data_IF_689576101048
#
_entry.id   IF_689576101048
#
_cell.length_a   1.000
_cell.length_b   1.000
_cell.length_c   1.000
_cell.angle_alpha   90.00
_cell.angle_beta   90.00
_cell.angle_gamma   90.00
#
_symmetry.space_group_name_H-M   'P 1'
#
loop_
_entity.id
_entity.type
_entity.pdbx_description
1 polymer ?
#
# COMPACT_ATOMS: atom_id res chain seq x y z
N UNK A 1 -76.50 30.18 79.17
CA UNK A 1 -75.20 29.27 79.26
C UNK A 1 -74.95 28.65 77.89
N UNK A 2 -74.45 29.63 77.38
CA UNK A 2 -74.02 28.45 76.07
C UNK A 2 -72.04 29.10 76.00
N UNK A 3 -71.68 28.75 77.25
CA UNK A 3 -69.98 29.19 76.96
C UNK A 3 -69.08 27.93 77.06
N UNK A 4 -69.42 26.63 76.96
CA UNK A 4 -68.64 25.47 77.40
C UNK A 4 -68.73 24.35 75.77
N UNK A 5 -69.75 25.03 74.57
CA UNK A 5 -69.65 24.20 73.57
C UNK A 5 -69.85 25.12 72.47
N UNK A 6 -69.45 26.48 72.63
CA UNK A 6 -69.75 27.38 70.95
C UNK A 6 -69.02 26.39 69.74
N UNK A 7 -70.03 25.92 69.20
CA UNK A 7 -69.79 24.96 67.61
C UNK A 7 -69.84 25.89 66.79
N UNK A 8 -70.40 27.14 66.68
CA UNK A 8 -70.17 27.91 65.52
C UNK A 8 -68.50 28.79 65.66
N UNK A 9 -68.24 28.85 66.56
CA UNK A 9 -66.91 29.79 66.80
C UNK A 9 -65.77 28.96 66.21
N UNK A 10 -65.90 27.35 66.97
CA UNK A 10 -65.00 26.20 66.85
C UNK A 10 -64.86 26.18 65.07
N UNK A 11 -66.28 25.85 64.33
CA UNK A 11 -66.63 25.66 63.11
C UNK A 11 -66.09 26.86 62.75
N UNK A 12 -66.22 28.14 62.78
CA UNK A 12 -65.50 29.70 62.03
C UNK A 12 -64.21 29.29 62.40
N UNK A 13 -63.09 28.92 62.85
CA UNK A 13 -61.77 29.10 63.42
C UNK A 13 -61.40 28.12 62.56
N UNK A 14 -62.00 26.87 62.85
CA UNK A 14 -61.33 25.61 61.51
C UNK A 14 -61.58 26.31 59.84
N UNK A 15 -62.67 26.79 59.54
CA UNK A 15 -62.97 27.14 58.24
C UNK A 15 -61.86 28.46 58.11
N UNK A 16 -61.89 29.19 59.29
CA UNK A 16 -60.51 30.24 58.84
C UNK A 16 -59.25 29.15 58.78
N UNK A 17 -59.14 28.39 59.49
CA UNK A 17 -57.80 27.49 59.32
C UNK A 17 -57.62 27.09 58.06
N UNK A 18 -58.71 26.38 57.32
CA UNK A 18 -58.70 25.86 56.19
C UNK A 18 -58.55 26.93 54.92
N UNK A 19 -58.95 28.17 55.12
CA UNK A 19 -58.95 29.47 54.05
C UNK A 19 -57.43 30.38 53.95
N UNK A 20 -56.98 30.04 55.67
CA UNK A 20 -55.42 30.39 55.13
C UNK A 20 -54.50 29.32 54.54
N UNK A 21 -54.95 28.35 55.31
CA UNK A 21 -53.92 27.32 54.49
C UNK A 21 -54.18 26.75 52.86
N UNK A 22 -55.47 27.11 52.53
CA UNK A 22 -55.72 27.14 51.20
C UNK A 22 -54.86 28.35 50.27
N UNK A 23 -55.12 29.49 50.82
CA UNK A 23 -54.20 31.01 50.82
C UNK A 23 -52.70 30.58 50.53
N UNK A 24 -52.25 29.95 51.69
CA UNK A 24 -50.82 29.78 51.62
C UNK A 24 -49.93 28.80 50.75
N UNK A 25 -51.25 27.90 50.32
CA UNK A 25 -50.69 26.99 48.92
C UNK A 25 -51.15 27.70 47.67
N UNK A 26 -51.49 28.67 47.74
CA UNK A 26 -52.08 29.25 45.97
C UNK A 26 -50.48 30.25 46.05
N UNK A 27 -50.58 30.88 47.34
CA UNK A 27 -49.29 31.72 47.27
C UNK A 27 -48.04 31.34 47.05
N UNK A 28 -47.68 30.36 47.67
CA UNK A 28 -46.65 29.26 47.53
C UNK A 28 -46.80 28.82 46.01
N UNK A 29 -47.58 28.03 45.55
CA UNK A 29 -47.81 28.56 43.92
C UNK A 29 -47.17 29.11 43.13
N UNK A 30 -48.08 31.01 42.81
CA UNK A 30 -47.56 32.02 42.81
C UNK A 30 -46.40 32.18 42.54
N UNK A 31 -45.96 32.12 43.58
CA UNK A 31 -44.42 32.55 44.39
C UNK A 31 -43.31 31.77 43.55
N UNK A 32 -43.84 30.70 43.54
CA UNK A 32 -42.24 29.70 42.99
C UNK A 32 -42.58 29.47 41.13
N UNK A 33 -44.09 29.70 40.86
CA UNK A 33 -44.53 29.57 39.58
C UNK A 33 -44.49 28.25 39.11
N UNK A 34 -44.23 27.28 40.00
CA UNK A 34 -44.47 25.89 39.94
C UNK A 34 -46.04 25.10 40.34
N UNK A 35 -46.76 24.50 39.57
CA UNK A 35 -48.33 23.78 39.70
C UNK A 35 -47.97 22.84 40.89
N UNK A 36 -46.80 22.60 40.78
CA UNK A 36 -46.40 20.99 42.40
C UNK A 36 -45.11 21.46 42.69
N UNK A 37 -45.67 21.77 44.20
CA UNK A 37 -44.06 22.33 44.78
C UNK A 37 -43.74 21.14 45.90
N UNK A 38 -44.55 20.31 46.46
CA UNK A 38 -44.80 19.14 47.28
C UNK A 38 -45.28 17.82 46.41
N UNK A 39 -44.68 17.03 47.08
CA UNK A 39 -44.86 15.86 47.16
C UNK A 39 -46.42 15.21 47.50
N UNK A 40 -47.26 15.87 48.54
CA UNK A 40 -48.50 16.35 48.73
C UNK A 40 -49.03 16.19 47.64
N UNK A 41 -49.01 17.67 46.68
CA UNK A 41 -49.70 18.31 46.01
C UNK A 41 -49.78 17.09 44.88
N UNK A 42 -49.12 16.49 44.11
CA UNK A 42 -49.35 15.65 43.38
C UNK A 42 -47.99 14.54 43.47
N UNK A 43 -47.65 13.57 43.79
CA UNK A 43 -47.01 12.74 43.66
C UNK A 43 -46.80 11.80 42.52
N UNK A 44 -47.52 11.61 41.83
CA UNK A 44 -47.89 11.00 40.41
C UNK A 44 -46.74 12.22 39.13
N UNK A 45 -47.63 13.19 39.23
CA UNK A 45 -46.75 14.35 38.56
C UNK A 45 -45.29 14.95 39.11
N UNK A 46 -45.11 14.69 40.44
CA UNK A 46 -44.03 15.21 40.62
C UNK A 46 -42.69 13.98 40.17
N UNK A 47 -42.98 13.08 40.50
CA UNK A 47 -42.30 11.88 39.93
C UNK A 47 -41.92 11.77 38.38
N UNK A 48 -43.16 12.44 37.77
CA UNK A 48 -42.95 12.61 36.19
C UNK A 48 -42.50 13.56 36.00
N UNK A 49 -42.49 14.69 36.38
CA UNK A 49 -41.82 16.01 36.30
C UNK A 49 -40.06 15.76 36.71
N UNK A 50 -39.85 15.32 37.65
CA UNK A 50 -38.54 15.08 38.11
C UNK A 50 -37.71 14.04 37.15
N UNK A 51 -38.51 12.90 36.58
CA UNK A 51 -37.89 12.21 35.63
C UNK A 51 -37.58 12.55 34.09
N UNK A 52 -38.65 13.93 34.17
CA UNK A 52 -38.66 14.85 33.27
C UNK A 52 -36.95 15.81 32.81
N UNK A 53 -37.19 16.61 33.96
CA UNK A 53 -35.49 16.96 34.42
C UNK A 53 -34.53 16.68 34.20
N UNK A 54 -34.75 15.36 34.83
CA UNK A 54 -33.31 14.27 34.47
C UNK A 54 -32.80 14.01 33.01
N UNK A 55 -33.79 13.84 32.17
CA UNK A 55 -33.85 13.54 31.07
C UNK A 55 -33.41 14.71 30.45
N UNK A 56 -33.90 16.15 30.02
CA UNK A 56 -33.44 17.03 29.88
C UNK A 56 -32.11 17.52 30.38
N UNK A 57 -31.57 18.01 31.72
CA UNK A 57 -30.21 17.73 31.94
C UNK A 57 -29.40 16.73 31.49
N UNK A 58 -29.69 15.98 30.92
CA UNK A 58 -29.03 14.49 30.60
C UNK A 58 -28.91 15.09 29.16
N UNK A 59 -29.90 15.36 28.53
CA UNK A 59 -29.74 15.56 26.82
C UNK A 59 -28.98 17.19 26.60
N UNK A 60 -28.97 17.90 27.40
CA UNK A 60 -28.36 19.40 27.83
C UNK A 60 -26.55 18.69 27.68
N UNK A 61 -26.52 17.81 28.53
CA UNK A 61 -25.12 17.42 28.59
C UNK A 61 -24.52 16.45 27.50
N UNK A 62 -25.48 15.94 26.72
CA UNK A 62 -24.65 14.93 25.77
C UNK A 62 -24.57 16.42 24.63
N UNK A 63 -25.56 17.12 24.09
CA UNK A 63 -25.24 18.06 23.26
C UNK A 63 -24.24 18.70 23.17
N UNK A 64 -23.79 18.85 24.56
CA UNK A 64 -22.68 19.78 24.91
C UNK A 64 -21.37 19.00 24.75
N UNK A 65 -21.34 17.47 25.19
CA UNK A 65 -20.35 16.19 24.76
C UNK A 65 -20.19 16.02 23.70
N UNK A 66 -21.14 16.16 22.86
CA UNK A 66 -21.20 16.10 20.64
C UNK A 66 -20.47 17.48 20.47
N UNK A 67 -20.94 18.69 20.74
CA UNK A 67 -19.65 19.73 20.84
C UNK A 67 -18.96 19.90 20.80
N UNK A 68 -18.19 19.02 22.23
CA UNK A 68 -16.87 18.83 22.10
C UNK A 68 -16.11 17.92 21.33
N UNK A 69 -17.08 16.90 21.12
CA UNK A 69 -16.61 15.68 19.91
C UNK A 69 -16.30 16.83 18.60
N UNK A 70 -17.10 17.28 17.99
CA UNK A 70 -17.31 18.40 17.21
C UNK A 70 -15.64 18.99 17.05
N UNK A 71 -15.49 19.64 18.04
CA UNK A 71 -14.30 20.64 18.42
C UNK A 71 -12.89 20.02 17.86
N UNK A 72 -13.01 18.27 19.04
CA UNK A 72 -12.28 17.70 18.47
C UNK A 72 -11.84 17.40 17.54
N UNK A 73 -12.80 16.79 16.32
CA UNK A 73 -12.65 16.48 15.44
C UNK A 73 -12.33 17.51 14.46
N UNK A 74 -12.41 18.33 14.59
CA UNK A 74 -12.50 19.79 13.91
C UNK A 74 -10.86 20.10 13.88
N UNK A 75 -10.26 20.27 14.91
CA UNK A 75 -8.67 20.62 15.16
C UNK A 75 -8.28 19.15 14.78
N UNK A 76 -8.28 17.76 14.59
CA UNK A 76 -7.56 16.87 14.22
C UNK A 76 -7.85 17.27 12.31
N UNK A 77 -8.80 17.46 12.08
CA UNK A 77 -8.90 18.30 10.30
C UNK A 77 -7.99 18.99 10.00
N UNK A 78 -7.92 20.03 10.68
CA UNK A 78 -7.21 21.16 10.74
C UNK A 78 -5.64 21.04 10.51
N UNK A 79 -5.23 19.84 11.48
CA UNK A 79 -3.86 19.62 11.60
C UNK A 79 -3.64 18.00 10.47
N UNK A 80 -4.52 17.55 10.19
CA UNK A 80 -4.67 17.01 8.84
C UNK A 80 -4.52 17.68 7.37
N UNK A 81 -4.89 18.73 7.37
CA UNK A 81 -5.18 19.49 6.46
C UNK A 81 -3.85 20.26 5.72
N UNK A 82 -2.75 20.62 6.93
CA UNK A 82 -1.40 20.55 6.92
C UNK A 82 -0.42 19.54 7.06
N UNK A 83 -0.56 18.39 7.04
CA UNK A 83 -0.21 17.30 6.97
C UNK A 83 0.12 16.67 5.54
N UNK A 84 -1.59 16.90 4.71
CA UNK A 84 -1.97 16.21 3.48
C UNK A 84 -0.94 17.61 2.72
N UNK A 85 -1.08 18.88 3.39
CA UNK A 85 -0.18 20.03 2.13
C UNK A 85 1.51 19.13 1.99
N UNK A 86 1.89 19.39 3.38
CA UNK A 86 3.20 18.56 3.73
C UNK A 86 3.50 17.57 2.57
N UNK A 87 2.61 16.67 2.53
CA UNK A 87 2.88 15.51 1.98
C UNK A 87 2.83 15.77 0.70
N UNK A 88 1.82 16.53 0.35
CA UNK A 88 1.79 17.11 -1.64
C UNK A 88 3.18 17.61 -2.00
N UNK A 89 3.68 18.54 -0.85
CA UNK A 89 5.13 19.19 -1.47
C UNK A 89 6.22 18.24 -1.28
N UNK A 90 6.06 17.14 -0.90
CA UNK A 90 7.09 16.22 -0.57
C UNK A 90 6.96 15.49 -2.05
N UNK A 91 5.94 15.06 -2.56
CA UNK A 91 5.23 14.49 -3.46
C UNK A 91 5.81 15.08 -4.55
N UNK A 92 5.66 16.89 -4.85
CA UNK A 92 6.27 17.62 -6.18
C UNK A 92 7.94 17.30 -5.92
N UNK A 93 8.87 17.23 -4.66
CA UNK A 93 9.76 17.31 -4.13
C UNK A 93 10.45 15.83 -4.73
N UNK A 94 9.95 14.97 -4.33
CA UNK A 94 10.29 13.54 -4.77
C UNK A 94 9.82 13.47 -6.38
N UNK A 95 9.08 13.93 -7.20
CA UNK A 95 8.78 14.09 -8.50
C UNK A 95 9.95 15.15 -9.31
N UNK A 96 10.28 16.47 -8.77
CA UNK A 96 11.23 16.79 -9.04
C UNK A 96 12.54 16.10 -9.28
N UNK A 97 13.14 15.47 -8.34
CA UNK A 97 14.50 14.54 -7.89
C UNK A 97 14.46 13.28 -8.40
N UNK A 98 13.19 12.66 -9.08
CA UNK A 98 12.99 11.28 -9.95
C UNK A 98 13.76 11.91 -11.57
N UNK A 99 13.77 12.99 -11.64
CA UNK A 99 13.94 13.66 -12.68
C UNK A 99 15.53 13.66 -13.22
N UNK A 100 16.29 13.03 -14.28
CA UNK A 100 17.24 12.52 -14.37
C UNK A 100 18.04 13.81 -15.05
N UNK A 101 17.36 14.57 -15.09
CA UNK A 101 18.48 15.93 -14.87
C UNK A 101 18.93 16.91 -14.26
N UNK A 102 18.47 16.81 -12.84
CA UNK A 102 19.20 17.00 -12.14
C UNK A 102 20.39 16.17 -11.16
N UNK A 103 21.40 17.39 -10.53
CA UNK A 103 22.61 16.64 -10.01
C UNK A 103 22.24 16.16 -8.60
N UNK A 104 23.45 15.16 -8.31
CA UNK A 104 23.39 14.62 -6.95
C UNK A 104 23.61 16.10 -6.03
N UNK A 105 23.60 16.91 -6.09
CA UNK A 105 23.93 17.66 -5.36
C UNK A 105 22.25 18.39 -5.03
N UNK A 106 21.89 19.19 -6.49
CA UNK A 106 20.17 19.28 -6.19
C UNK A 106 19.65 18.42 -5.67
N UNK A 107 19.91 17.16 -5.61
CA UNK A 107 18.75 15.90 -5.19
C UNK A 107 19.14 15.85 -3.63
N UNK A 108 20.09 15.88 -3.39
CA UNK A 108 20.62 16.14 -1.98
C UNK A 108 19.96 17.34 -1.23
N UNK A 109 20.05 18.39 -1.76
CA UNK A 109 18.97 20.23 -1.40
C UNK A 109 17.27 18.93 -1.09
N UNK A 110 17.23 18.42 -2.33
CA UNK A 110 15.66 18.14 -2.25
C UNK A 110 15.71 16.66 -1.02
N UNK A 111 16.49 16.29 -0.59
CA UNK A 111 16.39 15.42 0.33
C UNK A 111 16.45 15.87 1.82
N UNK A 112 17.28 17.21 1.55
CA UNK A 112 17.31 18.03 3.15
C UNK A 112 16.11 18.63 3.34
N UNK A 113 15.10 18.75 2.32
CA UNK A 113 13.44 19.84 2.30
C UNK A 113 12.44 18.37 2.75
N UNK A 114 12.97 17.24 2.35
CA UNK A 114 11.71 16.28 2.33
C UNK A 114 12.51 15.49 4.16
N UNK A 115 13.50 16.01 4.45
CA UNK A 115 13.55 15.35 5.77
C UNK A 115 13.23 16.51 6.51
N UNK A 116 13.14 17.60 6.17
CA UNK A 116 12.34 18.58 7.61
C UNK A 116 11.08 18.62 7.25
N UNK A 117 10.32 18.13 5.89
CA UNK A 117 9.44 17.82 5.93
C UNK A 117 8.03 16.87 6.68
N UNK A 118 9.27 15.10 6.68
CA UNK A 118 8.90 14.46 7.62
C UNK A 118 8.90 14.75 9.50
N UNK A 119 10.40 15.72 9.47
CA UNK A 119 10.09 16.57 10.90
C UNK A 119 9.39 17.19 11.32
N UNK A 120 8.40 17.63 10.62
CA UNK A 120 7.19 18.78 10.89
C UNK A 120 6.15 17.89 10.77
N UNK A 121 5.82 16.93 10.08
CA UNK A 121 4.71 15.55 10.36
C UNK A 121 4.94 15.33 11.18
N UNK A 122 5.61 14.65 12.18
CA UNK A 122 6.21 13.92 12.95
C UNK A 122 5.63 15.03 14.44
N UNK A 123 6.23 16.29 13.78
CA UNK A 123 5.60 17.55 15.37
C UNK A 123 4.42 18.01 15.50
N UNK A 124 3.57 17.61 14.05
CA UNK A 124 2.31 18.26 14.18
C UNK A 124 1.45 17.20 14.87
N UNK A 125 2.03 16.02 14.84
CA UNK A 125 1.42 14.66 15.18
C UNK A 125 1.69 14.53 16.71
N UNK A 126 2.83 15.01 17.16
CA UNK A 126 3.42 14.95 19.04
C UNK A 126 2.40 16.41 19.50
N UNK A 127 2.25 17.26 18.22
CA UNK A 127 1.70 18.44 18.95
C UNK A 127 0.10 19.00 19.19
N UNK A 128 -0.69 18.26 18.13
CA UNK A 128 -1.85 18.36 18.08
C UNK A 128 -2.69 17.61 18.89
N UNK A 129 -2.98 18.53 19.72
CA UNK A 129 -3.91 18.10 21.01
C UNK A 129 -5.30 18.59 21.69
N UNK A 130 -6.16 18.14 22.40
CA UNK A 130 -7.76 18.55 22.71
C UNK A 130 -8.01 18.36 23.79
N UNK A 131 -7.91 18.66 24.59
CA UNK A 131 -8.01 18.84 26.34
C UNK A 131 -7.08 18.08 27.14
N UNK A 132 -5.73 18.22 26.37
CA UNK A 132 -4.75 16.90 26.67
C UNK A 132 -4.79 16.16 26.14
N UNK A 133 -5.73 15.33 25.55
CA UNK A 133 -5.25 14.37 24.59
C UNK A 133 -4.82 14.23 22.77
N UNK A 134 -3.89 13.57 22.95
CA UNK A 134 -3.41 14.33 21.45
C UNK A 134 -3.52 13.25 20.37
N UNK A 135 -4.22 13.49 19.60
CA UNK A 135 -5.50 13.57 18.30
C UNK A 135 -4.32 12.82 17.67
N UNK A 136 -3.26 13.14 16.91
CA UNK A 136 -2.80 12.32 15.62
C UNK A 136 -1.40 11.08 16.22
N UNK A 137 -1.16 11.11 17.33
CA UNK A 137 -0.43 10.31 17.97
C UNK A 137 -0.11 9.06 18.10
N UNK A 138 -1.58 8.85 17.98
CA UNK A 138 -1.98 7.30 18.16
C UNK A 138 -2.00 7.17 20.06
N UNK A 139 -2.32 6.17 20.73
CA UNK A 139 -2.76 5.00 21.97
C UNK A 139 -2.12 4.05 22.04
N UNK A 140 -1.78 4.02 23.45
CA UNK A 140 -1.01 2.92 24.07
C UNK A 140 0.67 2.77 23.63
N UNK A 141 0.99 1.29 24.13
CA UNK A 141 2.02 1.11 23.44
C UNK A 141 2.76 1.18 22.07
N UNK A 142 3.77 1.22 21.97
CA UNK A 142 4.40 1.48 20.18
C UNK A 142 4.19 -0.33 20.25
N UNK A 143 3.83 -0.52 18.94
CA UNK A 143 3.61 -1.85 18.06
C UNK A 143 4.10 -1.87 16.67
N UNK A 144 4.87 -3.22 16.59
CA UNK A 144 5.49 -3.45 15.08
C UNK A 144 4.02 -3.62 14.23
N UNK A 145 3.91 -2.78 13.35
CA UNK A 145 2.70 -2.57 12.17
C UNK A 145 3.77 -2.67 10.87
N UNK A 146 3.10 -4.03 10.10
CA UNK A 146 3.46 -4.01 8.82
C UNK A 146 2.98 -3.33 7.79
N UNK A 147 4.24 -2.74 7.00
CA UNK A 147 3.90 -1.48 5.69
C UNK A 147 3.62 -2.28 4.44
N UNK A 148 2.86 -1.53 3.32
CA UNK A 148 2.57 -1.84 2.38
C UNK A 148 3.74 -2.17 1.62
N UNK A 149 3.20 -3.34 0.48
CA UNK A 149 4.33 -3.88 -1.10
C UNK A 149 4.16 -2.94 -1.62
N UNK A 150 5.10 -2.35 -2.09
CA UNK A 150 4.63 -1.73 -3.58
C UNK A 150 5.56 -2.68 -4.82
N UNK A 151 5.30 -2.43 -6.29
CA UNK A 151 6.06 -2.97 -7.12
C UNK A 151 6.84 -2.42 -8.17
N UNK A 152 7.70 -1.28 -7.41
CA UNK A 152 9.07 -0.88 -7.81
C UNK A 152 9.16 -0.26 -9.48
N UNK A 153 7.60 0.40 -9.65
CA UNK A 153 7.43 1.03 -10.78
C UNK A 153 7.92 -0.37 -12.33
N UNK A 154 7.74 -1.76 -11.65
CA UNK A 154 8.01 -2.72 -12.62
C UNK A 154 6.96 -2.90 -13.77
N UNK A 155 6.90 -3.34 -15.20
CA UNK A 155 5.82 -3.77 -15.93
C UNK A 155 5.29 -4.69 -15.86
N UNK A 156 3.88 -4.89 -15.86
CA UNK A 156 3.88 -6.35 -15.51
C UNK A 156 3.56 -7.15 -14.08
N UNK A 157 4.31 -6.53 -13.19
CA UNK A 157 4.27 -7.29 -11.36
C UNK A 157 2.45 -7.07 -10.64
N UNK A 158 2.38 -8.13 -10.44
CA UNK A 158 0.93 -8.48 -9.31
C UNK A 158 1.48 -8.71 -8.28
N UNK A 159 0.95 -7.77 -7.13
CA UNK A 159 0.85 -7.82 -5.46
C UNK A 159 -0.57 -8.33 -5.16
N UNK A 160 -0.12 -9.65 -4.77
CA UNK A 160 -1.01 -9.98 -3.78
C UNK A 160 -1.14 -10.13 -2.21
N UNK A 161 -2.04 -9.29 -1.52
CA UNK A 161 -1.53 -9.38 -0.07
C UNK A 161 -2.19 -10.50 0.59
N UNK A 162 -1.98 -10.98 1.69
CA UNK A 162 -1.92 -12.42 2.64
C UNK A 162 -1.49 -11.67 3.75
N UNK A 163 -1.77 -10.40 4.70
CA UNK A 163 -1.50 -10.55 5.86
C UNK A 163 0.12 -9.90 5.98
N UNK A 164 0.77 -10.82 6.56
CA UNK A 164 2.32 -10.65 6.79
C UNK A 164 3.02 -10.69 5.67
N UNK A 165 2.47 -11.31 4.47
CA UNK A 165 3.28 -11.72 3.12
C UNK A 165 2.42 -10.94 2.34
N UNK A 166 3.34 -11.19 1.19
CA UNK A 166 3.03 -10.81 -0.27
C UNK A 166 3.17 -11.72 -1.78
N UNK A 167 2.61 -12.21 -1.99
CA UNK A 167 3.08 -13.17 -3.49
C UNK A 167 2.92 -12.11 -4.66
N UNK A 168 4.14 -11.98 -5.24
CA UNK A 168 4.89 -11.10 -6.26
C UNK A 168 4.51 -11.98 -7.22
N UNK A 169 3.97 -11.82 -8.13
CA UNK A 169 4.04 -12.42 -9.77
C UNK A 169 4.37 -11.59 -10.74
N UNK A 170 5.93 -12.03 -11.38
CA UNK A 170 6.66 -11.27 -12.34
C UNK A 170 5.97 -11.68 -13.73
N UNK A 171 6.42 -10.53 -14.69
CA UNK A 171 5.65 -11.01 -16.03
C UNK A 171 6.92 -11.90 -16.31
N UNK A 172 6.42 -13.28 -17.81
CA UNK A 172 6.83 -13.72 -18.13
C UNK A 172 7.80 -13.54 -19.37
N UNK A 173 8.94 -13.47 -19.32
CA UNK A 173 10.44 -12.55 -19.72
C UNK A 173 10.95 -13.67 -21.01
N UNK A 174 11.00 -13.67 -22.67
CA UNK A 174 11.52 -14.23 -23.18
C UNK A 174 12.46 -13.76 -24.15
N UNK A 175 13.59 -14.85 -24.60
CA UNK A 175 15.03 -13.74 -25.21
C UNK A 175 14.42 -13.02 -26.47
N UNK A 176 15.11 -11.66 -26.15
CA UNK A 176 14.37 -10.64 -27.29
C UNK A 176 13.76 -9.64 -26.39
N UNK A 177 13.02 -10.31 -25.54
CA UNK A 177 12.12 -9.28 -24.81
C UNK A 177 12.80 -7.82 -24.34
N UNK A 178 12.48 -6.76 -24.42
CA UNK A 178 12.97 -5.43 -23.61
C UNK A 178 12.06 -5.33 -22.76
N UNK A 179 13.12 -4.88 -21.39
CA UNK A 179 12.33 -4.30 -19.87
C UNK A 179 13.65 -3.62 -19.35
N UNK A 180 12.75 -2.38 -18.46
CA UNK A 180 13.31 -1.24 -18.08
C UNK A 180 13.18 -1.77 -16.58
N UNK A 181 14.21 -1.63 -15.88
CA UNK A 181 14.17 -1.73 -14.60
C UNK A 181 15.45 -0.89 -13.98
N UNK A 182 14.75 -0.26 -12.50
CA UNK A 182 15.62 0.89 -12.28
C UNK A 182 16.52 1.68 -13.26
N UNK A 183 15.46 2.13 -14.08
CA UNK A 183 15.34 3.47 -15.49
C UNK A 183 16.75 3.01 -16.21
N UNK A 184 17.11 1.93 -16.16
CA UNK A 184 18.34 1.10 -17.10
C UNK A 184 17.10 -0.12 -17.87
N UNK A 185 17.06 0.12 -18.99
CA UNK A 185 16.50 -0.90 -20.37
C UNK A 185 17.46 -1.85 -20.33
N UNK A 186 17.15 -2.66 -20.45
CA UNK A 186 17.46 -4.83 -20.64
C UNK A 186 17.28 -5.13 -21.67
N UNK A 187 17.82 -5.88 -22.74
CA UNK A 187 17.19 -7.14 -23.55
C UNK A 187 17.49 -7.98 -22.98
N UNK A 188 16.36 -9.09 -22.68
CA UNK A 188 16.57 -10.37 -22.37
C UNK A 188 17.26 -11.22 -23.78
N UNK A 189 18.28 -11.62 -23.07
CA UNK A 189 19.34 -12.72 -23.99
C UNK A 189 19.17 -13.97 -23.96
N UNK A 190 19.35 -14.78 -25.25
CA UNK A 190 18.84 -16.30 -25.12
C UNK A 190 20.19 -16.90 -24.52
N UNK A 191 19.57 -17.93 -23.72
CA UNK A 191 20.39 -19.40 -23.40
C UNK A 191 20.23 -20.49 -23.91
N UNK A 192 21.06 -21.71 -24.34
CA UNK A 192 21.04 -22.80 -24.96
C UNK A 192 19.63 -23.06 -24.63
N UNK A 193 18.85 -23.38 -23.69
CA UNK A 193 17.43 -23.74 -23.87
C UNK A 193 16.64 -22.83 -24.77
N UNK A 194 17.18 -22.04 -24.65
CA UNK A 194 15.89 -21.16 -25.68
C UNK A 194 16.31 -21.56 -27.35
N UNK A 195 17.55 -21.30 -27.90
CA UNK A 195 18.19 -21.94 -29.05
C UNK A 195 17.24 -23.17 -29.21
N UNK A 196 17.14 -24.42 -28.18
CA UNK A 196 16.80 -25.93 -28.25
C UNK A 196 15.64 -26.38 -28.52
N UNK A 197 14.65 -24.92 -27.61
CA UNK A 197 13.42 -24.63 -27.74
C UNK A 197 13.04 -24.42 -29.40
N UNK A 198 13.70 -23.14 -29.77
CA UNK A 198 13.45 -22.76 -31.04
C UNK A 198 13.40 -23.85 -32.37
N UNK A 199 14.73 -24.56 -32.50
CA UNK A 199 15.38 -25.31 -32.95
C UNK A 199 14.52 -26.59 -33.08
N UNK A 200 13.57 -26.91 -31.72
CA UNK A 200 13.12 -28.09 -31.17
C UNK A 200 11.69 -27.73 -31.83
N UNK A 201 10.93 -26.57 -31.93
CA UNK A 201 9.32 -26.41 -32.22
C UNK A 201 9.17 -26.98 -33.88
N UNK A 202 8.02 -27.31 -33.67
CA UNK A 202 7.76 -28.12 -34.84
C UNK A 202 7.45 -27.14 -36.30
N UNK A 203 7.35 -26.44 -36.50
CA UNK A 203 7.82 -25.51 -37.79
C UNK A 203 9.68 -25.39 -38.10
N UNK A 204 10.77 -25.75 -37.02
CA UNK A 204 11.54 -25.22 -37.25
C UNK A 204 12.41 -26.28 -36.60
N UNK A 205 11.94 -27.63 -36.68
CA UNK A 205 12.41 -28.83 -35.80
C UNK A 205 13.85 -29.20 -37.37
N UNK A 206 14.80 -28.74 -36.70
CA UNK A 206 16.31 -28.98 -37.51
C UNK A 206 17.02 -30.44 -37.85
N UNK A 207 16.43 -31.25 -36.55
CA UNK A 207 16.71 -32.35 -36.41
C UNK A 207 16.12 -33.38 -37.10
N UNK A 208 14.73 -32.91 -37.60
CA UNK A 208 14.13 -33.71 -38.44
C UNK A 208 13.98 -33.42 -39.92
N UNK A 209 14.18 -31.74 -39.93
CA UNK A 209 13.40 -31.26 -40.85
C UNK A 209 15.38 -30.95 -41.96
N UNK A 210 15.79 -30.93 -41.58
CA UNK A 210 17.52 -30.00 -41.97
C UNK A 210 17.38 -28.77 -42.15
N UNK A 211 16.53 -28.06 -41.89
CA UNK A 211 16.41 -26.78 -42.16
C UNK A 211 17.63 -25.69 -41.91
N UNK A 212 17.68 -24.78 -42.92
CA UNK A 212 18.85 -23.41 -43.10
C UNK A 212 18.68 -22.88 -42.20
N UNK A 213 20.16 -23.31 -41.34
CA UNK A 213 20.11 -22.14 -39.87
C UNK A 213 20.75 -21.14 -40.24
N UNK A 214 20.74 -19.95 -39.73
CA UNK A 214 21.90 -19.03 -40.12
C UNK A 214 22.26 -18.21 -38.55
N UNK A 215 23.40 -17.85 -38.69
CA UNK A 215 24.28 -17.56 -37.62
C UNK A 215 24.97 -16.18 -37.43
N UNK A 216 24.51 -15.22 -37.22
CA UNK A 216 25.22 -14.25 -37.39
C UNK A 216 25.44 -13.62 -38.92
N UNK A 217 24.01 -13.96 -39.67
CA UNK A 217 24.11 -13.44 -40.89
C UNK A 217 24.81 -14.88 -42.37
N UNK A 218 25.33 -15.72 -41.52
CA UNK A 218 25.81 -16.60 -42.27
C UNK A 218 24.95 -17.99 -42.14
N UNK A 219 24.68 -18.14 -43.33
CA UNK A 219 23.82 -19.43 -43.67
C UNK A 219 24.66 -21.16 -43.63
N UNK A 220 23.77 -21.82 -42.57
CA UNK A 220 24.47 -23.08 -42.86
C UNK A 220 23.32 -23.95 -43.45
N UNK A 221 24.23 -24.72 -44.12
CA UNK A 221 22.79 -25.87 -45.06
C UNK A 221 23.09 -27.05 -44.74
N UNK A 222 22.64 -28.08 -44.31
CA UNK A 222 22.15 -29.50 -44.52
C UNK A 222 23.63 -30.06 -45.48
N UNK A 223 24.33 -31.19 -45.47
CA UNK A 223 24.17 -31.97 -46.22
C UNK A 223 24.57 -33.33 -45.30
N UNK A 224 23.99 -34.89 -46.32
CA UNK A 224 24.07 -35.49 -45.94
C UNK A 224 25.65 -36.16 -46.01
N UNK A 225 25.95 -37.29 -45.38
CA UNK A 225 27.24 -38.04 -45.15
C UNK A 225 27.50 -38.53 -46.85
N UNK A 226 28.62 -37.85 -47.33
CA UNK A 226 29.42 -38.38 -48.56
C UNK A 226 30.56 -39.54 -48.16
N UNK A 227 30.56 -40.59 -48.41
CA UNK A 227 31.48 -41.67 -48.35
C UNK A 227 32.32 -40.87 -48.96
N UNK A 228 33.79 -41.63 -48.94
CA UNK A 228 35.03 -41.66 -49.30
C UNK A 228 34.89 -42.38 -50.85
N UNK A 229 35.50 -42.19 -51.66
CA UNK A 229 35.50 -42.33 -53.10
C UNK A 229 36.90 -42.92 -53.29
N UNK A 230 37.70 -44.17 -52.51
CA UNK A 230 38.97 -44.12 -53.06
C UNK A 230 39.13 -43.80 -54.56
N UNK A 231 38.58 -44.62 -55.04
CA UNK A 231 38.58 -44.74 -57.03
C UNK A 231 38.76 -43.20 -57.66
N UNK A 232 38.08 -42.52 -57.39
CA UNK A 232 37.94 -40.54 -57.60
C UNK A 232 39.14 -40.14 -56.71
N UNK A 233 39.22 -40.05 -55.71
CA UNK A 233 40.19 -39.26 -54.79
C UNK A 233 39.42 -38.29 -54.21
N UNK A 234 38.07 -38.79 -54.03
CA UNK A 234 37.60 -37.92 -53.27
C UNK A 234 37.17 -38.15 -51.77
N UNK A 235 37.31 -37.68 -50.61
CA UNK A 235 37.22 -37.38 -49.35
C UNK A 235 36.07 -37.71 -49.10
N UNK A 236 35.29 -38.75 -47.88
CA UNK A 236 34.72 -38.05 -47.23
C UNK A 236 33.69 -36.93 -46.72
N UNK A 237 33.12 -36.79 -46.09
CA UNK A 237 32.53 -35.71 -45.17
C UNK A 237 31.42 -36.26 -44.27
N UNK A 238 31.47 -35.78 -43.31
CA UNK A 238 30.34 -36.22 -41.97
C UNK A 238 28.84 -35.53 -42.39
N UNK A 239 28.25 -35.85 -42.22
CA UNK A 239 26.43 -35.18 -42.04
C UNK A 239 26.38 -34.20 -41.46
N UNK A 240 25.81 -33.16 -41.91
CA UNK A 240 25.78 -31.84 -40.65
C UNK A 240 25.75 -30.77 -41.69
N UNK A 241 26.02 -29.43 -41.04
CA UNK A 241 25.51 -28.28 -41.06
C UNK A 241 27.01 -27.77 -41.90
N UNK A 242 26.75 -26.97 -42.84
CA UNK A 242 27.99 -26.51 -43.70
C UNK A 242 27.57 -25.08 -44.10
N UNK A 243 28.63 -23.92 -43.85
CA UNK A 243 28.43 -22.82 -44.53
C UNK A 243 28.92 -22.21 -45.88
N UNK A 244 29.64 -23.68 -46.66
CA UNK A 244 29.89 -24.08 -48.01
C UNK A 244 29.39 -25.18 -47.96
N UNK A 245 29.39 -25.18 -49.64
CA UNK A 245 28.77 -26.84 -49.97
C UNK A 245 29.95 -27.50 -50.38
N UNK A 246 30.47 -28.59 -49.19
CA UNK A 246 31.33 -29.62 -49.01
C UNK A 246 31.90 -30.37 -50.00
N UNK A 247 31.07 -30.25 -51.36
CA UNK A 247 31.20 -31.18 -52.39
C UNK A 247 32.43 -30.31 -53.12
N UNK A 248 32.14 -28.56 -53.10
CA UNK A 248 33.05 -28.06 -54.13
C UNK A 248 34.46 -28.38 -53.29
N UNK A 249 34.76 -28.54 -52.27
CA UNK A 249 35.89 -28.40 -51.24
C UNK A 249 36.76 -29.48 -51.63
N UNK A 250 37.51 -29.12 -53.04
CA UNK A 250 38.58 -30.17 -53.34
C UNK A 250 39.89 -30.09 -52.89
N UNK A 251 39.68 -30.58 -51.46
CA UNK A 251 40.92 -31.02 -50.67
C UNK A 251 41.41 -32.31 -50.78
N UNK A 252 42.47 -32.69 -51.62
CA UNK A 252 42.56 -33.66 -51.28
C UNK A 252 43.12 -34.46 -50.32
N UNK A 253 43.54 -33.84 -49.32
CA UNK A 253 44.30 -34.09 -47.76
C UNK A 253 43.69 -34.69 -46.41
N UNK A 254 42.39 -33.81 -46.01
CA UNK A 254 41.95 -34.11 -45.13
C UNK A 254 40.66 -34.21 -45.52
N UNK A 255 40.10 -34.90 -44.08
CA UNK A 255 38.54 -34.97 -44.13
C UNK A 255 37.66 -33.79 -43.87
N UNK A 256 36.07 -33.18 -44.76
CA UNK A 256 35.99 -32.10 -43.99
C UNK A 256 34.79 -32.49 -43.00
N UNK A 257 35.07 -31.87 -42.01
CA UNK A 257 34.03 -31.78 -40.84
C UNK A 257 32.92 -30.65 -40.91
N UNK A 258 31.76 -30.66 -40.02
CA UNK A 258 30.96 -30.28 -40.42
C UNK A 258 30.61 -28.73 -39.30
N UNK A 259 31.17 -27.46 -39.86
CA UNK A 259 30.89 -26.53 -39.18
C UNK A 259 29.72 -26.76 -37.68
N UNK A 260 28.80 -27.30 -37.95
CA UNK A 260 28.04 -28.06 -36.90
C UNK A 260 27.66 -29.23 -36.93
N UNK A 261 28.04 -30.06 -36.30
CA UNK A 261 27.54 -31.44 -36.54
C UNK A 261 26.14 -32.15 -36.05
N UNK A 262 25.32 -31.51 -35.65
CA UNK A 262 23.86 -31.71 -35.02
C UNK A 262 23.61 -30.38 -34.36
N UNK A 263 22.08 -30.31 -34.59
CA UNK A 263 21.62 -29.25 -33.98
C UNK A 263 21.26 -29.01 -32.66
N UNK A 264 22.39 -29.82 -31.73
CA UNK A 264 22.61 -29.17 -30.05
C UNK A 264 23.76 -28.57 -30.31
N UNK A 265 24.44 -28.94 -30.89
CA UNK A 265 25.87 -27.50 -31.61
C UNK A 265 25.60 -25.85 -31.66
N UNK A 266 24.39 -26.09 -32.65
CA UNK A 266 23.85 -24.47 -32.41
C UNK A 266 23.88 -23.80 -31.30
N UNK A 267 23.16 -24.59 -30.03
CA UNK A 267 22.53 -23.85 -28.90
C UNK A 267 23.71 -23.65 -28.03
N UNK A 268 25.22 -24.46 -28.14
CA UNK A 268 26.18 -23.99 -27.81
C UNK A 268 26.89 -22.39 -28.01
N UNK A 269 26.54 -22.35 -28.84
CA UNK A 269 27.56 -20.51 -29.66
C UNK A 269 26.19 -19.87 -28.74
N UNK A 270 27.46 -19.05 -28.56
CA UNK A 270 27.56 -17.79 -27.29
C UNK A 270 27.62 -16.12 -28.17
N UNK A 271 27.16 -15.04 -27.83
CA UNK A 271 27.33 -14.06 -28.31
C UNK A 271 26.49 -13.70 -29.30
N UNK A 272 25.57 -14.82 -30.44
CA UNK A 272 25.45 -14.57 -31.63
C UNK A 272 23.84 -14.79 -31.58
N UNK A 273 23.41 -13.97 -32.54
CA UNK A 273 21.91 -14.33 -33.41
C UNK A 273 22.02 -15.74 -34.07
N UNK A 274 21.28 -16.53 -33.79
CA UNK A 274 20.62 -17.64 -34.50
C UNK A 274 19.20 -17.39 -35.00
N UNK A 275 18.92 -17.52 -36.27
CA UNK A 275 17.98 -17.76 -36.86
C UNK A 275 17.49 -18.95 -37.83
N UNK A 276 16.22 -19.61 -37.41
CA UNK A 276 15.73 -20.41 -38.41
C UNK A 276 14.34 -19.95 -39.26
N UNK A 277 14.08 -19.96 -40.11
CA UNK A 277 12.95 -19.23 -40.67
C UNK A 277 13.03 -17.75 -40.04
N UNK A 278 11.50 -17.35 -39.75
CA UNK A 278 10.57 -17.15 -39.05
C UNK A 278 11.25 -16.07 -37.73
N UNK A 279 12.00 -17.05 -37.22
CA UNK A 279 12.19 -17.20 -36.01
C UNK A 279 13.60 -17.14 -35.06
N UNK A 280 14.14 -16.22 -34.53
CA UNK A 280 15.45 -15.70 -33.84
C UNK A 280 15.66 -15.88 -32.80
N UNK A 281 17.14 -16.07 -32.14
CA UNK A 281 17.35 -15.75 -30.83
C UNK A 281 18.59 -15.60 -30.66
N UNK A 282 18.60 -14.28 -30.02
CA UNK A 282 20.12 -14.10 -29.71
C UNK A 282 20.91 -14.35 -28.37
N UNK A 283 21.73 -15.29 -28.42
CA UNK A 283 22.56 -15.92 -27.04
C UNK A 283 23.43 -14.95 -26.20
N UNK A 284 23.60 -14.87 -25.19
CA UNK A 284 24.36 -14.44 -24.48
C UNK A 284 25.64 -14.45 -24.62
N UNK A 285 26.74 -13.86 -24.21
CA UNK A 285 28.07 -14.46 -24.36
C UNK A 285 28.41 -14.14 -22.49
N UNK A 286 28.34 -14.78 -21.60
CA UNK A 286 28.18 -14.72 -20.24
C UNK A 286 29.48 -15.84 -19.85
N UNK A 287 30.73 -15.56 -19.66
CA UNK A 287 31.70 -16.02 -19.37
C UNK A 287 32.02 -15.87 -18.04
N UNK A 288 31.22 -15.01 -17.36
CA UNK A 288 31.64 -14.96 -15.92
C UNK A 288 30.55 -15.57 -14.97
N UNK A 289 29.28 -16.51 -15.77
CA UNK A 289 28.53 -16.99 -14.52
C UNK A 289 27.24 -15.62 -14.34
N UNK A 290 27.27 -14.24 -14.63
CA UNK A 290 26.52 -13.73 -13.49
C UNK A 290 24.88 -13.47 -14.17
N UNK A 291 25.18 -13.76 -15.51
CA UNK A 291 23.56 -13.56 -15.78
C UNK A 291 24.03 -12.33 -17.03
N UNK A 292 25.01 -11.85 -17.26
CA UNK A 292 25.16 -10.31 -17.84
C UNK A 292 26.33 -10.70 -19.36
N UNK A 293 25.77 -10.29 -20.20
CA UNK A 293 27.02 -10.37 -21.81
C UNK A 293 27.92 -9.55 -21.17
N UNK A 294 29.34 -10.24 -21.35
CA UNK A 294 30.45 -10.07 -21.75
C UNK A 294 31.05 -8.41 -22.15
N UNK A 295 29.96 -8.39 -23.53
CA UNK A 295 30.58 -7.57 -24.26
C UNK A 295 29.43 -6.59 -24.41
N UNK A 296 28.03 -6.72 -23.88
CA UNK A 296 26.98 -5.66 -24.14
C UNK A 296 26.40 -5.97 -22.38
N UNK A 297 26.62 -4.69 -21.79
CA UNK A 297 25.86 -4.72 -19.94
C UNK A 297 24.27 -4.29 -20.29
N UNK A 298 24.11 -4.35 -21.18
CA UNK A 298 22.61 -3.79 -21.45
C UNK A 298 21.66 -5.69 -22.09
N UNK A 299 22.18 -6.30 -21.77
CA UNK A 299 21.67 -7.97 -22.13
C UNK A 299 22.31 -8.50 -21.48
N UNK A 300 20.85 -9.01 -21.01
CA UNK A 300 20.93 -10.02 -19.62
C UNK A 300 20.14 -11.46 -20.00
N UNK A 301 20.37 -12.34 -18.73
CA UNK A 301 19.65 -13.48 -18.71
C UNK A 301 18.25 -13.28 -18.55
N UNK A 302 16.96 -14.01 -18.52
CA UNK A 302 15.59 -13.65 -17.75
C UNK A 302 15.88 -14.13 -16.42
N UNK A 303 16.61 -15.14 -15.89
CA UNK A 303 17.06 -15.06 -14.35
C UNK A 303 17.61 -13.85 -14.02
N UNK A 304 18.69 -13.13 -14.37
CA UNK A 304 18.84 -11.90 -14.56
C UNK A 304 18.58 -10.87 -14.00
N UNK A 305 17.46 -10.37 -15.03
CA UNK A 305 16.18 -9.57 -15.11
C UNK A 305 15.47 -9.97 -13.43
N UNK A 306 15.07 -10.69 -13.74
CA UNK A 306 13.83 -11.50 -11.95
C UNK A 306 14.81 -11.35 -11.18
N UNK A 307 16.61 -11.60 -11.13
CA UNK A 307 16.92 -10.81 -9.73
C UNK A 307 16.73 -9.52 -9.51
N UNK A 308 17.10 -8.77 -10.66
CA UNK A 308 17.28 -7.30 -10.64
C UNK A 308 15.90 -7.10 -9.76
N UNK A 309 14.44 -7.46 -11.11
CA UNK A 309 13.75 -6.82 -10.38
C UNK A 309 12.88 -7.32 -8.96
N UNK A 310 13.41 -8.45 -8.59
CA UNK A 310 12.83 -9.01 -7.06
C UNK A 310 14.01 -8.04 -6.43
N UNK A 311 14.79 -7.45 -6.29
CA UNK A 311 15.59 -6.80 -5.47
C UNK A 311 15.07 -5.31 -5.14
N UNK A 312 14.53 -5.09 -6.78
CA UNK A 312 14.68 -3.25 -6.21
C UNK A 312 12.73 -3.76 -5.41
N UNK A 313 11.80 -5.12 -6.20
CA UNK A 313 10.62 -5.01 -5.32
C UNK A 313 10.90 -4.97 -3.73
N UNK A 314 11.82 -5.74 -3.66
CA UNK A 314 12.29 -5.65 -1.79
C UNK A 314 12.99 -3.98 -1.37
N UNK A 315 13.70 -3.33 -2.11
CA UNK A 315 13.92 -2.06 -1.85
C UNK A 315 12.68 -1.05 -2.11
N UNK A 316 11.67 -1.25 -2.99
CA UNK A 316 10.48 -0.34 -2.86
C UNK A 316 9.84 -0.45 -1.38
N UNK A 317 9.54 -2.06 -1.19
CA UNK A 317 8.74 -2.44 -0.55
C UNK A 317 9.66 -2.25 1.37
N UNK A 318 10.87 -1.79 1.53
CA UNK A 318 10.99 -1.23 2.65
C UNK A 318 11.71 -0.26 3.23
N UNK A 319 10.61 0.82 2.02
CA UNK A 319 10.50 2.37 2.22
C UNK A 319 9.31 2.66 3.88
N UNK A 320 9.90 3.40 4.61
CA UNK A 320 9.37 4.01 5.87
C UNK A 320 9.24 2.68 6.91
N UNK A 321 10.33 1.69 6.41
CA UNK A 321 10.07 0.42 7.72
C UNK A 321 11.44 0.58 8.20
N UNK A 322 11.17 0.05 9.79
CA UNK A 322 12.33 -0.11 10.77
C UNK A 322 13.02 -1.27 10.31
N UNK A 323 12.17 -2.55 10.34
CA UNK A 323 13.08 -3.71 9.36
C UNK A 323 12.11 -3.76 8.21
N UNK A 324 13.42 -3.99 7.18
CA UNK A 324 12.73 -4.21 5.91
C UNK A 324 12.36 -5.16 5.50
N UNK A 325 12.07 -5.16 4.27
CA UNK A 325 11.28 -6.20 3.89
C UNK A 325 12.20 -7.06 2.94
N UNK A 326 12.14 -8.91 2.90
CA UNK A 326 12.73 -9.83 2.59
C UNK A 326 12.10 -10.86 2.14
N UNK A 327 12.33 -11.25 1.33
CA UNK A 327 12.41 -12.23 0.32
C UNK A 327 12.06 -13.62 1.32
N UNK A 328 11.02 -14.25 1.32
CA UNK A 328 10.27 -15.49 2.09
C UNK A 328 11.47 -16.41 2.51
N UNK A 329 11.91 -16.59 1.01
CA UNK A 329 12.48 -18.01 0.70
C UNK A 329 14.01 -17.45 1.20
N UNK A 330 14.33 -18.45 2.05
CA UNK A 330 16.58 -17.97 2.16
C UNK A 330 16.69 -18.47 1.60
N UNK A 331 16.63 -19.10 0.25
CA UNK A 331 17.75 -19.96 -0.65
C UNK A 331 18.06 -18.81 -1.40
N UNK A 332 19.03 -18.66 -1.70
CA UNK A 332 19.87 -17.77 -2.95
C UNK A 332 18.89 -18.18 -4.16
N UNK A 333 18.14 -16.60 -4.42
CA UNK A 333 17.77 -16.46 -5.73
C UNK A 333 16.50 -17.33 -6.03
N UNK A 334 15.91 -18.19 -4.87
CA UNK A 334 14.26 -19.00 -5.10
C UNK A 334 13.23 -18.42 -5.80
N UNK A 335 13.53 -17.17 -6.78
CA UNK A 335 12.14 -17.44 -7.71
C UNK A 335 12.21 -18.22 -8.66
N UNK A 336 10.91 -19.19 -8.59
CA UNK A 336 10.62 -19.82 -9.33
C UNK A 336 10.11 -19.63 -10.41
N UNK A 337 11.08 -20.06 -11.64
CA UNK A 337 11.42 -19.81 -12.80
C UNK A 337 10.20 -19.84 -13.77
N UNK A 338 9.26 -21.17 -13.36
CA UNK A 338 8.54 -22.01 -13.74
C UNK A 338 7.24 -21.31 -13.58
N UNK A 339 6.86 -20.72 -12.77
CA UNK A 339 5.75 -19.92 -12.85
C UNK A 339 5.93 -18.30 -12.15
N UNK A 340 6.44 -18.03 -12.17
CA UNK A 340 7.51 -16.40 -12.16
C UNK A 340 6.91 -15.58 -10.60
N UNK A 341 7.22 -16.56 -9.93
CA UNK A 341 6.14 -16.29 -8.41
C UNK A 341 7.78 -16.36 -7.08
N UNK A 342 7.07 -14.85 -6.49
CA UNK A 342 8.12 -15.41 -5.05
C UNK A 342 7.27 -14.87 -4.35
N UNK A 343 7.44 -14.95 -2.77
CA UNK A 343 6.78 -14.40 -1.68
C UNK A 343 7.88 -13.13 -0.67
N UNK A 344 7.05 -12.44 -0.59
CA UNK A 344 7.66 -11.32 -0.10
C UNK A 344 7.41 -11.37 1.67
N UNK A 345 8.10 -11.11 2.64
CA UNK A 345 7.59 -11.17 4.48
C UNK A 345 7.63 -9.68 4.07
N UNK A 346 6.82 -8.90 4.30
CA UNK A 346 6.36 -7.55 4.45
C UNK A 346 7.33 -6.85 5.63
N UNK A 347 7.87 -5.71 5.30
CA UNK A 347 8.46 -4.90 6.17
C UNK A 347 7.67 -4.20 7.48
N UNK A 348 8.81 -4.30 8.13
CA UNK A 348 7.91 -3.53 9.71
C UNK A 348 8.23 -2.40 10.36
N UNK A 349 7.61 -1.10 10.46
CA UNK A 349 7.91 -0.11 11.75
C UNK A 349 6.97 -0.48 12.61
N UNK A 350 7.48 0.58 13.61
CA UNK A 350 7.06 0.69 15.19
C UNK A 350 6.63 2.20 15.38
N UNK A 351 4.80 2.31 15.83
CA UNK A 351 4.24 3.31 15.95
C UNK A 351 3.05 2.64 16.73
N UNK A 352 2.48 3.44 17.88
CA UNK A 352 0.95 3.27 18.25
C UNK A 352 0.30 2.98 17.76
N UNK A 353 -0.91 2.31 18.00
CA UNK A 353 -2.31 1.82 17.61
C UNK A 353 -3.06 3.18 17.47
N UNK A 354 -4.14 2.93 16.39
CA UNK A 354 -5.20 4.16 16.74
C UNK A 354 -5.66 4.89 17.85
N UNK A 355 -5.75 5.90 18.17
CA UNK A 355 -6.87 6.69 19.33
C UNK A 355 -7.96 6.31 19.27
N UNK A 356 -8.83 6.06 20.28
CA UNK A 356 -10.49 5.59 20.47
C UNK A 356 -10.93 6.00 21.74
N UNK A 357 -11.70 7.16 21.23
CA UNK A 357 -12.67 7.85 22.18
C UNK A 357 -14.03 7.65 22.14
N UNK A 358 -14.97 7.23 23.18
CA UNK A 358 -16.13 7.27 22.95
C UNK A 358 -16.55 8.57 23.85
N UNK A 359 -17.87 9.23 22.73
CA UNK A 359 -18.50 10.26 23.46
C UNK A 359 -20.01 9.95 23.94
N UNK A 360 -20.30 10.29 24.71
CA UNK A 360 -21.68 9.72 25.20
C UNK A 360 -22.71 11.09 24.79
N UNK A 361 -23.57 10.91 24.06
CA UNK A 361 -24.17 11.57 23.80
C UNK A 361 -25.97 11.20 23.54
N UNK A 362 -26.29 10.84 24.98
CA UNK A 362 -27.64 10.36 25.26
C UNK A 362 -27.66 10.72 27.34
N UNK A 363 -29.49 10.37 27.56
CA UNK A 363 -29.40 10.71 28.89
C UNK A 363 -28.99 9.73 30.12
N UNK A 364 -29.31 8.81 29.11
CA UNK A 364 -29.64 7.29 29.71
C UNK A 364 -27.95 6.19 29.79
N UNK A 365 -27.95 5.23 30.70
CA UNK A 365 -26.62 4.54 30.59
C UNK A 365 -26.47 3.83 29.64
N UNK A 366 -27.36 3.73 28.07
CA UNK A 366 -27.31 2.78 27.01
C UNK A 366 -26.38 2.98 26.26
N UNK A 367 -25.55 1.54 26.05
CA UNK A 367 -24.06 1.79 25.27
C UNK A 367 -24.13 1.97 23.39
N UNK A 368 -25.79 2.23 23.02
CA UNK A 368 -26.10 2.61 22.05
C UNK A 368 -25.99 4.31 21.74
N UNK A 369 -25.68 5.11 22.95
CA UNK A 369 -25.84 6.61 23.73
C UNK A 369 -24.32 6.48 23.17
N UNK A 370 -23.16 6.15 22.67
CA UNK A 370 -22.05 6.10 22.49
C UNK A 370 -21.61 6.41 20.98
N UNK A 371 -21.34 7.29 20.90
CA UNK A 371 -20.14 7.61 19.54
C UNK A 371 -18.60 7.55 19.93
N UNK A 372 -18.42 6.48 18.84
CA UNK A 372 -16.77 6.24 18.44
C UNK A 372 -16.26 7.14 17.98
N UNK A 373 -15.38 7.50 18.09
CA UNK A 373 -14.01 8.30 17.65
C UNK A 373 -13.00 7.43 17.03
N UNK A 374 -12.63 7.06 16.16
CA UNK A 374 -11.20 6.66 16.10
C UNK A 374 -10.52 7.59 15.14
N UNK A 375 -8.85 7.64 15.29
CA UNK A 375 -7.75 8.15 14.64
C UNK A 375 -7.03 7.68 14.64
N UNK A 376 -6.31 7.09 13.21
CA UNK A 376 -5.18 6.52 13.12
C UNK A 376 -3.73 7.54 13.47
N UNK A 377 -3.01 6.60 13.71
CA UNK A 377 -1.37 7.26 14.22
C UNK A 377 -0.92 8.34 12.68
N UNK A 378 -0.89 9.35 13.13
CA UNK A 378 -0.21 10.40 11.73
C UNK A 378 0.90 10.77 11.42
N UNK A 379 1.80 9.98 12.71
CA UNK A 379 3.55 10.74 12.55
C UNK A 379 3.76 9.81 11.38
N UNK A 380 5.18 10.04 11.04
CA UNK A 380 5.93 9.45 9.55
C UNK A 380 5.97 7.80 9.59
N UNK A 381 6.20 7.68 11.03
CA UNK A 381 6.02 6.03 10.58
C UNK A 381 5.11 5.64 10.11
N UNK A 382 3.48 5.73 11.15
CA UNK A 382 2.38 5.60 10.69
C UNK A 382 1.73 5.33 9.17
N UNK A 383 2.32 7.04 8.74
CA UNK A 383 1.98 7.33 7.12
C UNK A 383 2.65 6.45 6.11
N UNK A 384 3.88 5.58 6.72
CA UNK A 384 4.64 4.79 5.60
C UNK A 384 5.86 5.74 5.41
N UNK A 385 5.92 7.11 5.78
CA UNK A 385 6.98 7.62 5.16
C UNK A 385 7.86 8.20 5.82
N UNK A 386 8.44 7.28 7.43
CA UNK A 386 9.64 7.63 7.74
C UNK A 386 10.98 7.44 7.21
N UNK A 387 12.00 8.07 7.26
CA UNK A 387 13.32 7.97 6.56
C UNK A 387 12.90 7.65 4.77
N UNK A 388 12.14 8.17 4.41
CA UNK A 388 11.89 8.45 3.15
C UNK A 388 13.35 8.85 1.99
N UNK A 389 13.84 8.49 1.42
CA UNK A 389 14.80 8.58 0.47
C UNK A 389 14.10 9.03 -1.04
N UNK A 390 15.24 10.27 -1.50
CA UNK A 390 15.20 10.78 -3.14
C UNK A 390 16.00 11.09 -3.26
N UNK A 391 17.35 10.85 -2.69
CA UNK A 391 18.65 11.16 -3.01
C UNK A 391 19.29 10.64 -4.59
N UNK A 392 18.36 9.26 -5.44
CA UNK A 392 18.39 9.11 -6.32
C UNK A 392 17.62 8.82 -7.02
N UNK A 393 17.85 8.96 -8.06
CA UNK A 393 16.42 9.25 -9.21
C UNK A 393 15.79 7.68 -9.03
N UNK A 394 16.20 6.93 -9.08
CA UNK A 394 15.20 5.43 -8.44
C UNK A 394 14.80 5.58 -6.84
N UNK A 395 15.31 6.06 -5.80
CA UNK A 395 14.64 5.98 -4.78
C UNK A 395 13.44 7.10 -4.78
N UNK A 396 13.76 8.35 -5.35
CA UNK A 396 12.53 9.38 -5.51
C UNK A 396 11.49 8.70 -6.07
N UNK A 397 11.64 8.00 -7.40
CA UNK A 397 10.41 7.38 -8.15
C UNK A 397 9.86 6.19 -7.31
N UNK A 398 10.49 5.32 -6.37
CA UNK A 398 10.11 5.04 -5.08
C UNK A 398 9.26 5.63 -3.83
N UNK A 399 9.54 6.58 -3.69
CA UNK A 399 9.26 7.56 -2.96
C UNK A 399 8.05 8.20 -3.23
N UNK A 400 7.61 8.68 -4.71
CA UNK A 400 6.31 9.36 -5.08
C UNK A 400 5.28 7.82 -4.95
N UNK A 401 5.30 6.66 -4.78
CA UNK A 401 4.70 6.02 -4.40
C UNK A 401 4.08 5.58 -2.93
N UNK A 402 4.86 6.09 -1.89
CA UNK A 402 4.80 5.76 -0.61
C UNK A 402 4.25 7.33 0.02
N UNK A 403 4.51 7.82 -0.60
CA UNK A 403 3.93 9.75 -0.57
C UNK A 403 2.51 9.46 -1.06
N UNK A 404 2.33 8.59 -2.28
CA UNK A 404 1.10 8.77 -2.48
C UNK A 404 0.28 7.68 -1.80
N UNK A 405 0.46 7.04 -0.95
CA UNK A 405 -0.23 5.90 -0.16
C UNK A 405 -0.42 6.89 1.11
N UNK A 406 1.00 7.52 1.56
CA UNK A 406 0.12 8.38 2.41
C UNK A 406 -0.44 9.57 2.99
N UNK A 407 -0.34 9.79 1.53
CA UNK A 407 -1.79 10.83 0.77
C UNK A 407 -3.05 10.23 1.05
N UNK A 408 -3.13 9.28 0.51
CA UNK A 408 -4.46 8.27 0.44
C UNK A 408 -4.99 7.99 1.93
N UNK A 409 -4.16 7.68 2.70
CA UNK A 409 -4.39 7.05 3.81
C UNK A 409 -4.74 8.67 4.63
N UNK A 410 -4.55 9.56 5.06
CA UNK A 410 -4.81 10.99 5.34
C UNK A 410 -6.67 11.25 4.87
N UNK A 411 -5.61 11.33 3.27
CA UNK A 411 -7.10 11.99 2.78
C UNK A 411 -8.74 10.64 3.25
N UNK A 412 -8.26 9.17 3.35
CA UNK A 412 -9.29 8.61 4.03
C UNK A 412 -9.66 8.87 5.55
N UNK A 413 -8.71 8.92 5.99
CA UNK A 413 -8.72 9.42 7.70
C UNK A 413 -9.83 10.74 7.95
N UNK A 414 -9.58 11.81 7.12
CA UNK A 414 -10.22 13.40 6.71
C UNK A 414 -11.87 13.09 6.00
N UNK A 415 -11.73 12.04 5.64
CA UNK A 415 -13.20 11.71 5.05
C UNK A 415 -13.72 10.73 6.31
N UNK A 416 -13.44 10.20 7.19
CA UNK A 416 -13.77 9.08 8.09
C UNK A 416 -14.07 10.11 9.39
N UNK A 417 -13.63 11.53 9.88
CA UNK A 417 -13.67 12.09 10.05
C UNK A 417 -14.71 13.46 10.31
N UNK A 418 -14.81 13.59 8.87
CA UNK A 418 -16.17 14.56 7.91
C UNK A 418 -17.43 13.46 8.47
N UNK A 419 -17.29 12.23 8.35
CA UNK A 419 -18.51 11.49 8.73
C UNK A 419 -18.84 11.26 9.80
N UNK A 420 -17.98 11.23 10.80
CA UNK A 420 -18.26 11.88 12.63
C UNK A 420 -18.86 13.00 12.72
N UNK A 421 -18.28 14.00 12.31
CA UNK A 421 -18.79 15.24 12.68
C UNK A 421 -19.93 15.31 11.69
N UNK A 422 -20.36 14.93 10.77
CA UNK A 422 -22.11 15.17 10.17
C UNK A 422 -22.66 14.09 11.80
N UNK A 423 -22.46 12.97 11.54
CA UNK A 423 -23.25 12.21 12.53
C UNK A 423 -23.72 12.87 14.22
N UNK A 424 -22.15 13.83 14.44
CA UNK A 424 -22.81 14.60 15.60
C UNK A 424 -23.43 15.45 15.40
N UNK A 425 -23.35 16.67 14.35
CA UNK A 425 -23.98 17.68 14.24
C UNK A 425 -25.76 17.31 14.07
N UNK A 426 -25.90 15.72 13.89
CA UNK A 426 -27.35 15.52 13.21
C UNK A 426 -27.51 15.18 14.65
N UNK A 427 -27.24 14.65 15.32
CA UNK A 427 -27.30 14.28 17.03
C UNK A 427 -27.43 15.11 17.97
N UNK A 428 -26.44 16.12 17.87
CA UNK A 428 -26.91 17.74 18.73
C UNK A 428 -28.46 18.88 17.88
N UNK A 429 -29.00 18.43 16.73
CA UNK A 429 -30.11 18.82 16.39
C UNK A 429 -31.12 17.86 17.01
N UNK A 430 -31.11 16.62 17.11
CA UNK A 430 -31.72 15.87 17.56
C UNK A 430 -32.11 15.61 18.97
N UNK A 431 -30.87 16.11 19.86
CA UNK A 431 -30.97 16.64 20.89
C UNK A 431 -31.90 17.89 21.64
N UNK A 432 -31.38 18.09 20.70
CA UNK A 432 -32.22 20.12 21.01
C UNK A 432 -33.90 20.18 20.70
N UNK A 433 -34.05 19.13 19.58
CA UNK A 433 -35.30 19.07 19.39
C UNK A 433 -35.88 18.37 20.12
N UNK A 434 -35.58 17.26 21.23
CA UNK A 434 -35.82 16.59 22.17
C UNK A 434 -36.19 17.32 23.31
N UNK A 435 -35.15 18.23 23.77
CA UNK A 435 -35.05 19.04 24.84
C UNK A 435 -36.24 19.91 24.72
N UNK A 436 -36.53 20.74 23.52
CA UNK A 436 -37.40 21.98 23.42
C UNK A 436 -38.83 21.33 23.60
N UNK A 437 -39.10 19.68 23.23
CA UNK A 437 -40.33 19.02 23.60
C UNK A 437 -40.97 19.00 24.51
#
# INVERSE_FOLDING_TARGET
>A
MVVQHNMQAANANRMLNVTTSAQSKSTEKLSSGYRINRAADDAAGLTISEKMRKQIKGLDRASTNAEDGVSAVQTAEGALTEVHSMLQRMNELATQSANGTNSNTDRKAIQDEIDQLTTEIDRVSETTKFNETYLLKGDGAEKAHKVNAHDAGLDGVTLTDKGDTVDVTLKTLNAGDKISIAGKNYTIGGVAADVTSMLGDKGANIATNHNDVTVNGTTYKWYDKIDADTTAGTKGTAAGWYSNDPSTLNNTTQAVTADYADAAAFANVKGATISVGSKSVTTIDDKKADGIDDNDSTVITATKAYQLQTAEIVKASSIGTDTAAKNATTVNDAYDTATTKFTLNKGTVSYKDALSFNLHVGADADMTNKITVNIDSMNSAGLGVKGIKADTEQDATYAIDAIADAISTVSSQRSALGAVQNRLEHTINNLDNVVEN
#
